data_IF_985806370017
#
_entry.id   IF_985806370017
#
_cell.length_a   1.000
_cell.length_b   1.000
_cell.length_c   1.000
_cell.angle_alpha   90.00
_cell.angle_beta   90.00
_cell.angle_gamma   90.00
#
_symmetry.space_group_name_H-M   'P 1'
#
loop_
_entity.id
_entity.type
_entity.pdbx_description
1 polymer ?
#
# COMPACT_ATOMS: atom_id res chain seq x y z
N UNK A 1 -15.23 1.68 8.12
CA UNK A 1 -16.23 1.34 7.12
C UNK A 1 -15.79 1.56 5.71
N UNK A 2 -15.54 0.65 4.51
CA UNK A 2 -15.10 1.08 3.16
C UNK A 2 -15.85 0.75 2.63
N UNK A 3 -16.16 1.47 1.56
CA UNK A 3 -17.21 1.24 -0.10
C UNK A 3 -16.44 1.20 -0.83
N UNK A 4 -16.12 -0.15 -1.51
CA UNK A 4 -15.45 -0.47 -2.63
C UNK A 4 -16.27 -0.82 -3.64
N UNK A 5 -15.85 -0.17 -4.71
CA UNK A 5 -17.01 -0.67 -5.91
C UNK A 5 -15.70 -2.00 -6.52
N UNK A 6 -16.54 -3.31 -6.45
CA UNK A 6 -16.34 -4.21 -7.35
C UNK A 6 -15.57 -3.81 -8.60
N UNK A 7 -14.52 -4.05 -8.99
CA UNK A 7 -13.68 -4.40 -10.34
C UNK A 7 -13.06 -2.99 -11.07
N UNK A 8 -12.99 -2.06 -10.32
CA UNK A 8 -12.53 -1.10 -10.92
C UNK A 8 -11.15 -1.01 -11.49
N UNK A 9 -10.17 -1.57 -10.46
CA UNK A 9 -8.67 -1.52 -10.45
C UNK A 9 -8.56 -3.07 -10.01
N UNK A 10 -7.50 -3.94 -10.74
CA UNK A 10 -7.03 -4.86 -10.61
C UNK A 10 -5.31 -5.50 -9.97
N UNK A 11 -5.38 -5.60 -8.72
CA UNK A 11 -4.31 -5.57 -7.55
C UNK A 11 -3.33 -6.79 -8.43
N UNK A 12 -2.27 -6.00 -8.35
CA UNK A 12 -1.33 -6.48 -9.18
C UNK A 12 0.47 -5.97 -8.66
N UNK A 13 1.42 -6.71 -9.07
CA UNK A 13 2.80 -6.24 -8.66
C UNK A 13 3.06 -4.80 -9.80
N UNK A 14 2.98 -3.46 -9.41
CA UNK A 14 3.23 -1.96 -10.61
C UNK A 14 5.22 -2.35 -11.15
N UNK A 15 5.47 -2.83 -10.45
CA UNK A 15 7.40 -2.88 -10.72
C UNK A 15 7.49 -3.92 -11.60
N UNK A 16 6.82 -5.15 -11.92
CA UNK A 16 7.72 -6.00 -13.34
C UNK A 16 7.05 -6.13 -14.40
N UNK A 17 6.30 -4.97 -14.47
CA UNK A 17 5.26 -5.13 -16.01
C UNK A 17 6.36 -5.48 -17.18
N UNK A 18 6.03 -5.88 -18.09
CA UNK A 18 6.60 -5.96 -19.47
C UNK A 18 6.11 -5.08 -20.56
N UNK A 19 7.24 -4.53 -21.24
CA UNK A 19 6.50 -3.88 -22.37
C UNK A 19 6.77 -2.30 -22.18
N UNK A 20 6.16 -1.62 -22.58
CA UNK A 20 5.49 -0.29 -22.35
C UNK A 20 4.46 0.27 -23.47
N UNK A 21 3.36 1.44 -22.76
CA UNK A 21 2.67 1.87 -24.04
C UNK A 21 1.17 1.77 -22.89
N UNK A 22 -0.01 2.01 -23.77
CA UNK A 22 -1.49 1.84 -23.45
C UNK A 22 -2.12 0.88 -23.99
N UNK A 23 -2.58 -0.25 -23.77
CA UNK A 23 -3.42 -0.65 -24.58
C UNK A 23 -5.25 -0.67 -23.94
N UNK A 24 -5.65 -0.69 -24.91
CA UNK A 24 -7.38 -0.72 -24.19
C UNK A 24 -8.21 -1.78 -25.14
N UNK A 25 -8.88 -2.66 -25.11
CA UNK A 25 -9.74 -3.67 -25.88
C UNK A 25 -10.91 -3.90 -25.02
N UNK A 26 -11.18 -5.53 -25.39
CA UNK A 26 -12.02 -6.26 -24.09
C UNK A 26 -11.50 -7.73 -23.41
N UNK A 27 -11.41 -7.57 -22.29
CA UNK A 27 -11.16 -8.59 -21.78
C UNK A 27 -11.24 -9.68 -21.96
N UNK A 28 -10.17 -10.39 -22.86
CA UNK A 28 -10.86 -12.05 -22.99
C UNK A 28 -9.95 -13.62 -22.16
N UNK A 29 -10.00 -14.28 -21.93
CA UNK A 29 -9.50 -15.65 -21.64
C UNK A 29 -8.11 -15.66 -23.47
N UNK A 30 -7.31 -15.86 -22.97
CA UNK A 30 -6.43 -16.40 -24.09
C UNK A 30 -6.81 -17.21 -24.91
N UNK A 31 -7.55 -18.33 -24.10
CA UNK A 31 -7.97 -19.50 -24.74
C UNK A 31 -9.06 -19.45 -25.40
N UNK A 32 -10.04 -18.23 -25.33
CA UNK A 32 -11.00 -18.01 -25.81
C UNK A 32 -11.10 -17.08 -27.29
N UNK A 33 -9.63 -16.65 -27.42
CA UNK A 33 -9.54 -15.53 -28.54
C UNK A 33 -9.46 -16.83 -29.67
N UNK A 34 -10.36 -16.23 -30.83
CA UNK A 34 -10.01 -16.99 -32.09
C UNK A 34 -10.25 -15.91 -33.23
N UNK A 35 -10.58 -16.12 -34.19
CA UNK A 35 -10.59 -15.65 -35.52
C UNK A 35 -12.23 -15.02 -36.12
N UNK A 36 -12.97 -15.05 -35.10
CA UNK A 36 -14.29 -14.16 -34.70
C UNK A 36 -13.93 -12.78 -33.96
N UNK A 37 -12.81 -12.38 -33.09
CA UNK A 37 -12.38 -11.27 -32.59
C UNK A 37 -11.44 -10.36 -33.91
N UNK A 38 -11.65 -10.87 -35.26
CA UNK A 38 -10.63 -10.35 -35.99
C UNK A 38 -11.19 -8.71 -36.31
N UNK A 39 -9.74 -7.69 -36.46
CA UNK A 39 -9.92 -6.64 -36.07
C UNK A 39 -10.99 -5.89 -34.75
N UNK A 40 -11.22 -6.82 -33.97
CA UNK A 40 -11.32 -6.37 -32.67
C UNK A 40 -9.98 -5.75 -31.28
N UNK A 41 -10.09 -4.80 -30.67
CA UNK A 41 -9.33 -4.69 -29.83
C UNK A 41 -9.48 -5.66 -28.40
N UNK A 42 -8.42 -6.04 -28.46
CA UNK A 42 -8.46 -7.15 -27.25
C UNK A 42 -7.13 -7.15 -26.16
N UNK A 43 -7.60 -7.42 -25.17
CA UNK A 43 -6.91 -7.40 -23.97
C UNK A 43 -6.91 -8.81 -23.19
N UNK A 44 -5.68 -9.55 -23.82
CA UNK A 44 -5.42 -11.20 -23.32
C UNK A 44 -5.09 -11.38 -21.91
N UNK A 45 -6.12 -12.09 -21.44
CA UNK A 45 -6.18 -12.62 -20.05
C UNK A 45 -5.25 -14.10 -20.19
N UNK A 46 -4.30 -14.33 -19.07
CA UNK A 46 -3.26 -15.05 -19.24
C UNK A 46 -3.34 -15.72 -18.02
N UNK A 47 -3.86 -17.15 -17.35
CA UNK A 47 -3.45 -17.80 -16.30
C UNK A 47 -2.26 -18.09 -16.09
N UNK A 48 -2.13 -18.49 -14.73
CA UNK A 48 -1.00 -19.74 -14.08
C UNK A 48 -1.28 -20.93 -14.86
N UNK A 49 -2.17 -21.12 -15.54
CA UNK A 49 -1.81 -22.54 -16.40
C UNK A 49 -1.38 -22.85 -17.89
N UNK A 50 -0.90 -21.62 -17.79
CA UNK A 50 -0.21 -21.49 -19.35
C UNK A 50 1.17 -21.03 -19.30
N UNK A 51 1.86 -21.58 -20.21
CA UNK A 51 3.37 -21.70 -19.89
C UNK A 51 3.47 -20.14 -20.63
N UNK A 52 4.54 -19.25 -20.18
CA UNK A 52 5.13 -17.80 -21.11
C UNK A 52 5.50 -18.11 -22.36
N UNK A 53 5.48 -19.32 -22.72
CA UNK A 53 6.30 -19.18 -24.31
C UNK A 53 4.76 -19.82 -25.34
N UNK A 54 3.86 -20.47 -24.75
CA UNK A 54 2.34 -21.21 -25.11
C UNK A 54 2.12 -19.47 -25.48
N UNK A 55 2.01 -18.61 -23.90
CA UNK A 55 1.18 -17.38 -24.09
C UNK A 55 1.99 -16.90 -25.35
N UNK A 56 3.33 -16.59 -25.18
CA UNK A 56 3.78 -15.70 -26.56
C UNK A 56 3.31 -16.23 -27.90
N UNK A 57 3.71 -17.23 -28.27
CA UNK A 57 3.34 -18.11 -29.84
C UNK A 57 1.73 -17.84 -29.68
N UNK A 58 0.79 -17.71 -29.16
CA UNK A 58 -0.30 -17.86 -29.05
C UNK A 58 -0.44 -16.14 -29.55
N UNK A 59 -0.07 -15.32 -28.94
CA UNK A 59 -0.40 -14.44 -29.21
C UNK A 59 0.02 -13.59 -30.69
N UNK A 60 1.07 -14.24 -30.81
CA UNK A 60 2.11 -13.87 -32.50
C UNK A 60 0.85 -14.71 -33.20
N UNK A 61 0.50 -15.50 -33.46
CA UNK A 61 -0.66 -16.59 -33.75
C UNK A 61 -1.68 -15.69 -34.44
N UNK A 62 -2.57 -15.14 -33.19
CA UNK A 62 -3.75 -14.29 -33.53
C UNK A 62 -3.47 -13.05 -33.52
N UNK A 63 -2.26 -12.17 -33.67
CA UNK A 63 -2.11 -11.31 -34.12
C UNK A 63 -1.77 -11.31 -35.93
N UNK A 64 -1.03 -12.36 -36.01
CA UNK A 64 -0.79 -13.06 -37.64
C UNK A 64 -2.25 -12.81 -38.32
N UNK A 65 -3.43 -13.40 -37.98
CA UNK A 65 -4.78 -13.48 -38.02
C UNK A 65 -5.62 -12.59 -38.39
N UNK A 66 -5.14 -11.58 -37.81
CA UNK A 66 -5.93 -10.51 -37.68
C UNK A 66 -6.75 -9.40 -36.44
N UNK A 67 -5.84 -10.92 -35.40
CA UNK A 67 -6.61 -10.28 -34.22
C UNK A 67 -5.83 -8.60 -33.41
N UNK A 68 -6.49 -8.06 -32.73
CA UNK A 68 -5.66 -6.90 -32.27
C UNK A 68 -5.40 -6.94 -30.80
N UNK A 69 -3.91 -8.10 -30.27
CA UNK A 69 -3.88 -7.68 -29.25
C UNK A 69 -3.36 -6.31 -28.56
N UNK A 70 -4.26 -5.58 -27.98
CA UNK A 70 -3.60 -4.26 -27.52
C UNK A 70 -2.72 -4.48 -25.83
N UNK A 71 -2.54 -5.35 -25.48
CA UNK A 71 -2.16 -5.62 -24.13
C UNK A 71 -2.13 -7.25 -23.81
N UNK A 72 -1.71 -7.35 -22.57
CA UNK A 72 -2.00 -8.80 -21.83
C UNK A 72 -2.39 -8.27 -20.11
N UNK A 73 -3.05 -9.30 -19.44
CA UNK A 73 -2.85 -9.20 -18.14
C UNK A 73 -2.63 -10.52 -17.48
N UNK A 74 -1.45 -11.33 -16.98
CA UNK A 74 -0.64 -12.02 -16.59
C UNK A 74 -0.82 -12.35 -14.88
N UNK A 75 -1.42 -13.49 -14.60
CA UNK A 75 -1.28 -14.15 -13.13
C UNK A 75 0.03 -14.46 -12.88
N UNK A 76 0.99 -15.00 -13.42
CA UNK A 76 2.44 -14.83 -13.30
C UNK A 76 3.19 -13.93 -13.08
N UNK A 77 4.70 -13.98 -12.67
CA UNK A 77 5.65 -13.27 -13.11
C UNK A 77 6.61 -13.50 -14.48
N UNK A 78 5.60 -13.27 -15.39
CA UNK A 78 6.22 -13.75 -16.96
C UNK A 78 6.13 -12.46 -17.84
N UNK A 79 5.98 -11.38 -17.59
CA UNK A 79 5.43 -10.13 -18.38
C UNK A 79 6.75 -9.78 -19.13
N UNK A 80 7.63 -9.54 -18.55
CA UNK A 80 8.92 -9.09 -19.41
C UNK A 80 9.31 -10.39 -20.42
N UNK A 81 9.69 -12.69 -19.59
CA UNK A 81 9.58 -13.22 -20.55
C UNK A 81 8.80 -13.22 -22.14
N UNK A 82 7.25 -13.17 -21.89
CA UNK A 82 6.25 -13.35 -22.50
C UNK A 82 6.85 -12.08 -23.85
N UNK A 83 6.76 -10.75 -23.13
CA UNK A 83 7.28 -9.31 -24.47
C UNK A 83 8.36 -9.70 -25.13
N UNK A 84 9.67 -10.31 -24.52
CA UNK A 84 10.73 -10.69 -25.18
C UNK A 84 10.13 -11.47 -26.69
N UNK A 85 9.48 -12.05 -26.75
CA UNK A 85 9.79 -13.44 -27.68
C UNK A 85 8.15 -12.90 -28.50
N UNK A 86 7.49 -11.80 -28.10
CA UNK A 86 6.29 -11.19 -29.37
C UNK A 86 6.95 -10.58 -30.50
N UNK A 87 6.52 -10.79 -31.74
CA UNK A 87 6.80 -9.82 -32.89
C UNK A 87 6.59 -8.41 -32.54
N UNK A 88 5.60 -8.15 -32.12
CA UNK A 88 4.49 -6.51 -31.83
C UNK A 88 4.74 -6.68 -30.40
N UNK A 89 5.80 -5.58 -29.68
CA UNK A 89 5.13 -5.14 -28.37
C UNK A 89 4.48 -4.76 -27.83
N UNK A 90 3.77 -5.43 -26.76
CA UNK A 90 2.59 -4.53 -26.06
C UNK A 90 3.00 -4.37 -24.80
N UNK A 91 1.72 -3.66 -24.17
CA UNK A 91 2.24 -3.15 -22.42
C UNK A 91 1.34 -4.61 -22.03
N UNK A 92 1.95 -5.32 -21.26
CA UNK A 92 1.80 -6.26 -20.09
C UNK A 92 1.60 -6.32 -18.83
N UNK A 93 0.74 -6.45 -17.76
CA UNK A 93 0.76 -6.18 -16.22
C UNK A 93 0.82 -8.06 -15.91
N UNK A 94 1.59 -7.88 -14.98
CA UNK A 94 1.89 -9.33 -14.73
C UNK A 94 1.67 -9.53 -12.85
N UNK A 95 1.93 -10.70 -12.50
CA UNK A 95 1.40 -10.88 -10.90
C UNK A 95 0.46 -10.26 -10.40
N UNK A 96 -0.75 -10.44 -11.05
CA UNK A 96 -1.71 -10.42 -10.75
C UNK A 96 -3.14 -11.21 -9.49
N UNK A 97 -3.15 -10.47 -9.26
CA UNK A 97 -4.03 -11.23 -7.58
C UNK A 97 -5.46 -10.95 -8.06
N UNK A 98 -5.91 -12.71 -7.52
CA UNK A 98 -7.31 -12.87 -7.71
C UNK A 98 -7.31 -12.86 -9.18
N UNK A 99 -7.08 -13.58 -9.63
CA UNK A 99 -7.08 -13.56 -11.32
C UNK A 99 -8.61 -14.20 -11.54
N UNK A 100 -9.21 -14.86 -11.00
CA UNK A 100 -10.41 -15.60 -11.48
C UNK A 100 -11.39 -14.55 -11.21
N UNK A 101 -11.37 -13.36 -10.84
CA UNK A 101 -12.15 -12.73 -10.57
C UNK A 101 -12.66 -11.28 -11.39
N UNK A 102 -11.39 -11.34 -12.24
CA UNK A 102 -11.22 -10.49 -13.67
C UNK A 102 -12.64 -10.83 -14.06
N UNK A 103 -13.05 -9.76 -14.73
CA UNK A 103 -14.25 -9.79 -15.55
C UNK A 103 -13.86 -9.88 -16.97
N UNK A 104 -14.82 -10.74 -17.71
CA UNK A 104 -14.24 -11.13 -19.14
C UNK A 104 -15.83 -10.19 -19.69
N UNK A 105 -15.23 -10.43 -21.32
CA UNK A 105 -15.67 -9.28 -22.43
C UNK A 105 -16.18 -7.92 -21.80
N UNK A 106 -15.23 -7.00 -20.85
CA UNK A 106 -15.29 -5.74 -20.33
C UNK A 106 -14.28 -4.99 -20.72
N UNK A 107 -14.64 -3.68 -21.40
CA UNK A 107 -13.93 -2.96 -21.89
C UNK A 107 -12.64 -2.75 -20.49
N UNK A 108 -11.46 -2.71 -20.81
CA UNK A 108 -10.38 -2.41 -19.71
C UNK A 108 -9.48 -1.78 -20.65
N UNK A 109 -8.64 -0.88 -19.68
CA UNK A 109 -7.90 -0.51 -20.23
C UNK A 109 -6.33 -0.61 -19.47
N UNK A 110 -5.34 -0.87 -19.82
CA UNK A 110 -3.68 -1.05 -19.16
C UNK A 110 -2.54 -0.05 -19.45
N UNK A 111 -1.73 0.57 -18.66
CA UNK A 111 -1.40 1.00 -19.18
C UNK A 111 0.67 0.60 -18.21
N UNK A 112 1.95 0.53 -18.89
CA UNK A 112 2.57 0.27 -18.92
C UNK A 112 3.52 1.64 -19.24
N UNK A 113 4.18 2.14 -17.86
CA UNK A 113 5.50 2.80 -18.57
C UNK A 113 6.60 2.66 -18.78
N UNK A 114 7.80 2.89 -19.17
CA UNK A 114 8.54 2.66 -19.61
C UNK A 114 9.55 3.22 -18.28
N UNK A 115 10.82 1.63 -18.19
CA UNK A 115 11.88 2.08 -17.07
C UNK A 115 12.22 3.47 -16.03
N UNK A 116 11.82 3.82 -14.91
CA UNK A 116 12.19 4.80 -14.30
C UNK A 116 10.60 5.91 -14.53
N UNK A 117 10.03 5.51 -15.44
CA UNK A 117 8.73 6.62 -14.91
C UNK A 117 7.85 5.72 -14.98
N UNK A 118 6.70 6.61 -14.55
CA UNK A 118 5.49 6.50 -14.16
C UNK A 118 4.27 6.59 -14.81
N UNK A 119 3.16 5.79 -14.57
CA UNK A 119 1.79 5.90 -16.03
C UNK A 119 1.50 7.28 -15.76
N UNK A 120 0.76 7.98 -16.55
CA UNK A 120 0.30 9.01 -16.51
C UNK A 120 -1.03 9.39 -16.66
N UNK A 121 -1.35 8.58 -18.08
CA UNK A 121 -3.15 8.46 -18.34
C UNK A 121 -4.08 7.98 -17.36
N UNK A 122 -3.49 6.42 -16.97
CA UNK A 122 -4.69 6.32 -15.86
C UNK A 122 -4.48 6.58 -14.49
N UNK A 123 -3.16 7.27 -14.24
CA UNK A 123 -2.92 8.10 -12.77
C UNK A 123 -4.22 9.34 -12.91
N UNK A 124 -4.44 9.76 -14.05
CA UNK A 124 -5.28 10.63 -14.49
C UNK A 124 -6.52 10.47 -14.30
N UNK A 125 -7.66 11.26 -14.18
CA UNK A 125 -9.13 10.93 -13.92
C UNK A 125 -9.84 11.18 -15.12
N UNK A 126 -9.34 12.50 -16.04
CA UNK A 126 -9.38 12.75 -17.72
C UNK A 126 -9.12 11.76 -18.56
N UNK A 127 -8.49 10.97 -18.48
CA UNK A 127 -7.25 10.25 -18.98
C UNK A 127 -8.32 8.83 -18.91
N UNK A 128 -8.40 8.34 -18.03
CA UNK A 128 -9.49 7.52 -17.74
C UNK A 128 -10.89 7.66 -18.46
N UNK A 129 -11.43 8.58 -18.19
CA UNK A 129 -12.59 9.62 -18.59
C UNK A 129 -12.48 9.42 -20.73
N UNK A 130 -11.35 9.74 -20.84
CA UNK A 130 -11.32 9.78 -22.20
C UNK A 130 -11.18 8.20 -22.96
N UNK A 131 -10.45 7.35 -22.35
CA UNK A 131 -10.45 5.82 -22.71
C UNK A 131 -11.31 5.09 -22.33
N UNK A 132 -12.56 5.58 -21.70
CA UNK A 132 -13.53 4.51 -21.48
C UNK A 132 -14.32 5.40 -21.90
N UNK A 133 -15.11 6.70 -22.53
CA UNK A 133 -15.76 7.55 -23.06
C UNK A 133 -16.91 7.67 -21.89
N UNK A 134 -16.45 8.23 -20.68
CA UNK A 134 -17.53 8.57 -19.54
C UNK A 134 -17.70 9.86 -20.00
N UNK A 135 -19.24 10.16 -19.17
CA UNK A 135 -19.57 11.17 -19.10
C UNK A 135 -19.13 12.32 -17.43
N UNK A 136 -19.56 13.38 -17.52
CA UNK A 136 -19.07 14.10 -16.24
C UNK A 136 -19.71 13.12 -14.67
N UNK A 137 -20.61 12.80 -14.70
CA UNK A 137 -20.90 12.39 -13.22
C UNK A 137 -19.90 10.94 -13.51
N UNK A 138 -19.40 10.53 -14.25
CA UNK A 138 -18.55 8.97 -14.14
C UNK A 138 -17.40 9.19 -14.09
N UNK A 139 -17.16 10.57 -14.75
CA UNK A 139 -15.99 10.89 -14.19
C UNK A 139 -15.59 11.22 -13.03
N UNK A 140 -16.35 11.72 -12.34
CA UNK A 140 -16.61 12.07 -10.73
C UNK A 140 -16.08 10.65 -9.74
N UNK A 141 -16.73 9.79 -10.29
CA UNK A 141 -16.40 8.88 -9.75
C UNK A 141 -15.36 8.08 -9.78
N UNK A 142 -14.34 8.20 -11.08
CA UNK A 142 -13.47 7.50 -11.02
C UNK A 142 -11.74 8.34 -10.14
N UNK A 143 -12.28 9.43 -9.90
CA UNK A 143 -11.28 10.51 -9.43
C UNK A 143 -10.15 9.99 -8.38
N UNK A 144 -11.44 8.77 -7.10
CA UNK A 144 -10.14 7.87 -6.00
C UNK A 144 -9.47 7.12 -7.05
N UNK A 145 -9.73 6.78 -8.29
CA UNK A 145 -9.53 5.27 -8.36
C UNK A 145 -8.21 5.95 -9.46
N UNK A 146 -7.86 6.85 -10.15
CA UNK A 146 -7.04 7.71 -11.18
C UNK A 146 -6.05 7.79 -9.42
N UNK A 147 -6.62 8.43 -8.44
CA UNK A 147 -5.29 9.07 -7.63
C UNK A 147 -4.86 7.76 -6.65
N UNK A 148 -5.41 6.66 -6.68
CA UNK A 148 -4.71 5.46 -6.10
C UNK A 148 -3.73 4.72 -6.70
N UNK A 149 -3.57 5.32 -8.52
CA UNK A 149 -2.46 4.75 -9.62
C UNK A 149 -1.57 5.65 -9.34
N UNK A 150 -1.32 6.82 -8.71
CA UNK A 150 -0.60 7.63 -8.86
C UNK A 150 0.88 7.05 -8.60
N UNK A 151 2.12 7.47 -9.23
CA UNK A 151 3.13 6.96 -8.39
C UNK A 151 3.38 5.43 -9.02
N UNK A 152 2.52 4.64 -9.32
CA UNK A 152 2.64 3.44 -10.19
C UNK A 152 3.44 3.07 -11.59
N UNK A 153 3.65 1.81 -11.77
CA UNK A 153 4.69 2.19 -12.97
C UNK A 153 4.15 1.38 -14.07
N UNK A 154 2.73 0.52 -13.53
CA UNK A 154 1.53 0.03 -14.42
C UNK A 154 0.35 -0.11 -13.23
N UNK A 155 -0.96 0.23 -14.52
CA UNK A 155 -2.20 0.12 -13.67
C UNK A 155 -3.17 -0.59 -14.96
N UNK A 156 -4.08 -1.28 -14.54
CA UNK A 156 -5.45 -1.72 -15.02
C UNK A 156 -6.66 -0.99 -14.13
N UNK A 157 -7.69 -0.61 -15.30
CA UNK A 157 -8.47 -0.34 -14.91
C UNK A 157 -9.81 -1.10 -15.87
N UNK A 158 -11.09 -1.61 -15.55
CA UNK A 158 -11.61 -2.37 -16.08
C UNK A 158 -13.24 -1.29 -16.22
N UNK A 159 -13.79 -1.37 -17.20
CA UNK A 159 -15.17 -0.51 -17.35
C UNK A 159 -15.99 -1.45 -16.98
N UNK A 160 -17.14 -1.35 -15.65
CA UNK A 160 -17.87 -2.05 -15.45
C UNK A 160 -19.35 -1.94 -15.62
N UNK A 161 -20.25 -2.51 -16.07
CA UNK A 161 -21.74 -1.75 -16.71
C UNK A 161 -22.49 -1.23 -15.55
N UNK A 162 -23.02 0.15 -15.72
CA UNK A 162 -24.04 0.34 -15.03
C UNK A 162 -24.92 -0.50 -14.16
N UNK A 163 -25.20 -0.40 -12.84
CA UNK A 163 -25.64 -1.54 -12.21
C UNK A 163 -25.33 -3.15 -11.54
N UNK A 164 -23.91 -3.30 -12.08
CA UNK A 164 -23.68 -4.49 -11.75
C UNK A 164 -22.37 -3.98 -10.97
N UNK A 165 -22.03 -2.69 -10.29
CA UNK A 165 -21.39 -1.86 -9.13
C UNK A 165 -22.05 -2.44 -7.90
N UNK A 166 -21.87 -3.33 -7.13
CA UNK A 166 -22.01 -3.71 -6.00
C UNK A 166 -21.44 -3.06 -5.51
N UNK A 167 -21.57 -1.77 -4.06
CA UNK A 167 -20.66 -1.00 -3.37
C UNK A 167 -20.98 -2.37 -2.33
N UNK A 168 -19.97 -2.85 -2.16
CA UNK A 168 -19.42 -3.69 -0.91
C UNK A 168 -18.57 -2.59 0.00
N UNK A 169 -19.41 -2.85 1.54
CA UNK A 169 -19.11 -2.55 2.91
C UNK A 169 -18.06 -3.29 3.49
N UNK A 170 -17.49 -2.89 3.79
CA UNK A 170 -16.02 -4.02 3.91
C UNK A 170 -16.08 -3.82 5.48
N UNK A 171 -16.64 -4.32 6.92
CA UNK A 171 -16.53 -4.52 7.64
C UNK A 171 -15.39 -3.85 8.57
N UNK A 172 -15.01 -3.49 9.65
CA UNK A 172 -13.98 -3.19 10.28
C UNK A 172 -13.00 -4.46 10.78
N UNK A 173 -13.69 -5.10 11.21
CA UNK A 173 -13.81 -6.14 11.52
C UNK A 173 -12.68 -6.78 12.93
N UNK A 174 -12.26 -7.54 12.99
CA UNK A 174 -11.60 -7.90 14.06
C UNK A 174 -10.12 -7.99 14.13
N UNK A 175 -9.53 -7.81 15.43
CA UNK A 175 -8.27 -8.05 15.51
C UNK A 175 -7.95 -9.39 16.47
N UNK A 176 -6.98 -9.82 16.44
CA UNK A 176 -6.49 -11.05 17.07
C UNK A 176 -5.17 -10.78 17.40
N UNK A 177 -4.93 -11.00 19.14
CA UNK A 177 -3.38 -10.64 19.60
C UNK A 177 -3.42 -12.06 20.50
N UNK A 178 -2.32 -12.52 19.85
CA UNK A 178 -1.54 -13.89 20.15
C UNK A 178 -0.30 -13.51 20.95
N UNK A 179 -0.38 -13.43 22.53
CA UNK A 179 0.03 -13.18 23.38
C UNK A 179 1.02 -14.49 23.94
N UNK A 180 2.26 -15.10 24.67
CA UNK A 180 3.07 -16.00 25.18
C UNK A 180 1.97 -16.65 26.37
N UNK A 181 0.96 -16.22 26.95
CA UNK A 181 0.35 -16.59 27.98
C UNK A 181 -0.98 -16.72 27.78
N UNK A 182 -1.91 -15.26 27.31
CA UNK A 182 -2.64 -15.33 26.96
C UNK A 182 -3.31 -15.04 25.40
N UNK A 183 -4.67 -15.01 24.66
CA UNK A 183 -4.99 -14.63 23.94
C UNK A 183 -6.53 -13.80 23.71
N UNK A 184 -6.64 -12.87 23.11
CA UNK A 184 -7.98 -11.82 22.87
C UNK A 184 -7.82 -11.87 21.56
N UNK A 185 -9.15 -11.87 20.91
CA UNK A 185 -9.77 -11.46 20.15
C UNK A 185 -10.97 -9.81 20.35
N UNK A 186 -10.81 -8.97 19.67
CA UNK A 186 -11.09 -7.89 19.69
C UNK A 186 -11.99 -6.66 18.71
N UNK A 187 -13.07 -6.83 18.62
CA UNK A 187 -13.75 -5.95 17.34
C UNK A 187 -13.16 -3.90 17.38
N UNK A 188 -12.53 -3.84 16.17
CA UNK A 188 -11.93 -2.89 15.72
C UNK A 188 -13.30 -1.52 16.29
N UNK A 189 -14.33 -1.55 16.10
CA UNK A 189 -15.48 -0.79 16.25
C UNK A 189 -15.68 -0.34 17.63
N UNK A 190 -14.79 -1.40 18.93
CA UNK A 190 -15.22 -0.85 19.64
C UNK A 190 -14.17 0.32 20.38
N UNK A 191 -13.62 0.96 19.32
CA UNK A 191 -12.44 1.75 19.51
C UNK A 191 -10.99 1.26 19.94
N UNK A 192 -10.13 2.23 20.25
CA UNK A 192 -8.56 2.45 20.44
C UNK A 192 -8.47 1.88 21.57
N UNK A 193 -9.07 2.01 23.02
CA UNK A 193 -8.88 2.10 23.99
C UNK A 193 -9.20 0.41 24.73
N UNK A 194 -10.02 -0.06 24.22
CA UNK A 194 -10.25 -1.49 23.99
C UNK A 194 -8.84 -2.23 23.33
N UNK A 195 -8.70 -1.86 22.44
CA UNK A 195 -7.33 -2.54 21.42
C UNK A 195 -6.32 -2.63 22.27
N UNK A 196 -5.82 -1.26 22.50
CA UNK A 196 -4.55 -1.01 23.53
C UNK A 196 -4.46 -1.99 24.78
N UNK A 197 -6.07 -1.78 25.76
CA UNK A 197 -6.28 -2.93 26.63
C UNK A 197 -5.93 -4.21 26.68
N UNK A 198 -6.24 -4.98 25.38
CA UNK A 198 -5.93 -6.31 24.93
C UNK A 198 -4.65 -6.72 24.44
N UNK A 199 -3.79 -5.33 23.96
CA UNK A 199 -2.59 -5.60 23.95
C UNK A 199 -1.73 -5.85 24.90
N UNK A 200 -2.23 -5.30 25.83
CA UNK A 200 -1.51 -5.09 27.61
C UNK A 200 -1.47 -6.35 27.98
N UNK A 201 -2.82 -6.72 27.89
CA UNK A 201 -3.35 -8.20 28.62
C UNK A 201 -2.76 -9.13 27.89
N UNK A 202 -2.15 -9.23 26.53
CA UNK A 202 -1.43 -10.32 25.96
C UNK A 202 0.46 -10.14 26.07
N UNK A 203 0.73 -8.99 26.61
CA UNK A 203 1.94 -8.50 26.21
C UNK A 203 2.35 -9.95 27.55
N UNK A 204 3.99 -10.48 26.92
CA UNK A 204 4.99 -10.20 25.79
C UNK A 204 4.01 -10.45 24.68
N UNK A 205 3.53 -10.09 23.34
CA UNK A 205 3.04 -10.62 22.19
C UNK A 205 3.83 -11.25 21.13
N UNK A 206 3.32 -12.46 20.71
CA UNK A 206 3.97 -13.32 19.69
C UNK A 206 3.22 -12.83 18.43
N UNK A 207 2.14 -12.69 18.13
CA UNK A 207 1.65 -11.95 16.86
C UNK A 207 0.38 -11.37 16.71
N UNK A 208 -0.18 -10.68 15.48
CA UNK A 208 -1.12 -10.26 15.62
C UNK A 208 -1.63 -10.05 14.25
N UNK A 209 -2.85 -10.39 14.12
CA UNK A 209 -3.43 -10.39 12.72
C UNK A 209 -5.09 -9.92 12.51
N UNK A 210 -5.22 -9.82 11.43
CA UNK A 210 -6.77 -9.28 11.33
C UNK A 210 -8.13 -10.67 10.58
N UNK A 211 -8.97 -10.03 11.07
CA UNK A 211 -10.67 -10.72 10.29
C UNK A 211 -9.90 -10.78 8.93
N UNK A 212 -10.03 -11.84 8.10
CA UNK A 212 -10.08 -12.18 6.98
C UNK A 212 -10.73 -11.31 6.04
N UNK A 213 -10.79 -10.52 5.10
CA UNK A 213 -11.91 -9.83 4.28
C UNK A 213 -12.47 -8.57 5.01
N UNK A 214 -11.83 -8.14 6.07
CA UNK A 214 -12.44 -7.30 6.49
C UNK A 214 -11.15 -6.04 6.60
N UNK A 215 -11.59 -4.81 7.03
CA UNK A 215 -10.25 -3.36 7.17
C UNK A 215 -8.92 -3.74 7.40
N UNK A 216 -9.26 -4.08 9.08
CA UNK A 216 -8.01 -4.53 9.50
C UNK A 216 -7.37 -5.84 9.30
N UNK A 217 -7.63 -7.01 8.39
CA UNK A 217 -7.49 -8.00 7.97
C UNK A 217 -6.42 -7.44 6.79
N UNK A 218 -7.05 -6.37 6.09
CA UNK A 218 -6.37 -6.42 4.92
C UNK A 218 -5.39 -5.63 5.23
N UNK A 219 -5.72 -4.34 6.39
CA UNK A 219 -4.16 -3.88 6.63
C UNK A 219 -2.90 -4.56 7.42
N UNK A 220 -3.28 -5.13 8.08
CA UNK A 220 -2.59 -6.33 9.25
C UNK A 220 -1.50 -7.25 7.74
N UNK A 221 -2.35 -7.61 7.19
CA UNK A 221 -1.60 -8.71 5.91
C UNK A 221 -0.89 -7.82 5.12
N UNK A 222 -0.83 -6.78 4.74
CA UNK A 222 -0.41 -5.43 3.84
C UNK A 222 0.83 -5.69 4.09
N UNK A 223 1.10 -5.21 5.86
CA UNK A 223 2.14 -4.68 6.27
C UNK A 223 3.09 -6.51 6.57
N UNK A 224 2.43 -7.32 6.27
CA UNK A 224 3.02 -8.48 6.46
C UNK A 224 3.44 -8.50 5.23
N UNK A 225 2.98 -8.65 3.85
CA UNK A 225 3.62 -8.60 2.53
C UNK A 225 4.44 -7.68 2.22
N UNK A 226 4.34 -6.37 2.81
CA UNK A 226 5.58 -5.38 2.64
C UNK A 226 6.91 -5.27 3.08
N UNK A 227 6.68 -6.25 4.25
CA UNK A 227 7.92 -6.39 5.27
C UNK A 227 8.57 -7.83 4.25
N UNK A 228 7.48 -8.46 4.09
CA UNK A 228 8.43 -10.18 3.45
C UNK A 228 8.91 -9.98 2.41
N UNK A 229 8.53 -8.63 1.58
CA UNK A 229 9.38 -8.23 0.17
C UNK A 229 10.30 -7.81 0.52
N UNK A 230 10.21 -6.43 1.54
CA UNK A 230 11.27 -5.92 1.89
C UNK A 230 12.69 -6.57 2.86
N UNK A 231 11.98 -7.54 3.15
CA UNK A 231 13.05 -9.24 4.12
C UNK A 231 13.84 -9.90 3.25
N UNK A 232 13.09 -10.40 2.18
CA UNK A 232 13.45 -11.29 1.18
C UNK A 232 12.83 -12.62 2.05
N UNK A 233 11.81 -12.72 2.89
CA UNK A 233 11.34 -13.67 3.84
C UNK A 233 9.49 -13.94 2.99
N UNK A 234 9.55 -15.40 3.48
CA UNK A 234 7.92 -15.73 3.61
C UNK A 234 7.01 -15.14 4.17
N UNK A 235 5.84 -14.48 3.99
CA UNK A 235 5.23 -13.59 4.93
C UNK A 235 4.38 -14.67 5.70
N UNK A 236 4.59 -15.94 5.86
CA UNK A 236 4.10 -16.53 7.02
C UNK A 236 5.31 -16.30 8.28
N UNK A 237 6.17 -15.89 7.95
CA UNK A 237 7.34 -15.77 8.91
C UNK A 237 7.31 -14.34 9.80
N UNK A 238 6.86 -13.29 8.77
CA UNK A 238 6.46 -12.16 9.65
C UNK A 238 5.74 -12.05 10.21
N UNK A 239 6.26 -11.63 11.86
CA UNK A 239 5.48 -11.39 13.10
C UNK A 239 5.10 -9.89 13.47
N UNK A 240 3.77 -9.64 13.62
CA UNK A 240 3.68 -8.45 13.97
C UNK A 240 3.66 -8.33 15.69
N UNK A 241 4.32 -7.92 16.18
CA UNK A 241 4.96 -7.94 17.97
C UNK A 241 3.98 -6.76 18.46
N UNK A 242 4.01 -5.37 17.95
CA UNK A 242 3.51 -4.62 18.52
C UNK A 242 2.40 -3.81 17.37
N UNK A 243 0.94 -2.94 18.10
CA UNK A 243 0.00 -1.86 17.42
C UNK A 243 -0.30 -0.88 18.43
N UNK A 244 -0.35 0.62 17.80
CA UNK A 244 -1.14 1.50 18.49
C UNK A 244 -2.04 1.73 17.66
N UNK A 245 -3.23 2.06 18.55
CA UNK A 245 -4.71 2.30 18.16
C UNK A 245 -4.82 3.53 18.26
N UNK A 246 -5.05 4.66 17.67
CA UNK A 246 -5.77 5.83 18.23
C UNK A 246 -7.22 6.27 17.34
N UNK A 247 -7.83 6.90 18.39
CA UNK A 247 -9.48 7.20 17.61
C UNK A 247 -9.25 8.44 17.13
N UNK A 248 -9.67 8.88 15.71
CA UNK A 248 -9.41 9.75 14.91
C UNK A 248 -10.80 9.76 14.12
N UNK A 249 -11.07 10.82 13.60
CA UNK A 249 -12.24 11.76 12.79
C UNK A 249 -11.53 11.67 11.70
N UNK A 250 -12.51 11.15 10.30
CA UNK A 250 -12.60 11.52 8.78
C UNK A 250 -13.86 12.23 8.70
N UNK A 251 -13.79 13.24 7.64
CA UNK A 251 -14.81 14.05 7.45
C UNK A 251 -15.30 13.20 6.22
N UNK A 252 -16.52 13.32 6.24
CA UNK A 252 -17.21 12.04 4.79
C UNK A 252 -18.08 13.27 4.56
N UNK A 253 -17.94 13.84 3.40
CA UNK A 253 -19.15 14.13 2.18
C UNK A 253 -20.67 13.91 2.50
N UNK A 254 -21.70 14.10 3.19
CA UNK A 254 -23.00 13.73 3.12
C UNK A 254 -23.67 13.31 1.58
N UNK A 255 -24.00 12.26 0.97
CA UNK A 255 -24.29 12.13 0.31
C UNK A 255 -26.54 12.71 -0.10
N UNK A 256 -26.92 13.36 -0.65
CA UNK A 256 -27.73 14.50 -0.86
C UNK A 256 -27.82 15.72 -0.40
N UNK A 257 -26.61 16.04 0.24
CA UNK A 257 -26.90 17.69 0.76
C UNK A 257 -26.54 18.66 -0.35
N UNK A 258 -27.29 19.46 -0.14
CA UNK A 258 -27.67 20.82 -0.92
C UNK A 258 -26.56 21.81 -0.91
N UNK A 259 -25.76 21.81 0.39
CA UNK A 259 -24.64 22.88 0.26
C UNK A 259 -22.96 22.31 0.67
N UNK A 260 -22.72 20.98 -0.12
CA UNK A 260 -21.66 20.55 0.77
C UNK A 260 -21.18 19.90 1.66
N UNK A 261 -22.49 19.42 2.35
CA UNK A 261 -22.39 18.97 3.99
C UNK A 261 -20.97 18.09 4.15
N UNK A 262 -20.45 17.99 5.03
CA UNK A 262 -19.96 16.88 5.82
C UNK A 262 -19.97 16.63 7.29
N UNK A 263 -19.98 14.93 6.83
CA UNK A 263 -20.17 14.77 8.64
C UNK A 263 -18.83 13.92 9.13
N UNK A 264 -18.60 14.21 10.74
CA UNK A 264 -17.14 13.37 10.85
C UNK A 264 -17.78 12.02 11.39
N UNK A 265 -17.27 11.13 11.18
CA UNK A 265 -17.39 10.02 10.81
C UNK A 265 -16.13 9.20 11.72
N UNK A 266 -16.61 8.90 13.11
CA UNK A 266 -15.54 7.81 13.87
C UNK A 266 -14.08 6.92 12.87
N UNK A 267 -13.24 7.30 13.14
CA UNK A 267 -12.49 6.01 12.58
C UNK A 267 -11.37 5.98 13.88
N UNK A 268 -10.26 4.90 13.17
CA UNK A 268 -9.58 4.35 14.33
C UNK A 268 -8.23 3.95 13.32
N UNK A 269 -6.87 5.11 13.50
CA UNK A 269 -5.87 5.19 12.46
C UNK A 269 -4.81 3.59 13.63
N UNK A 270 -4.32 2.97 12.76
CA UNK A 270 -3.27 1.58 13.32
C UNK A 270 -1.86 1.84 12.98
N UNK A 271 -1.22 1.55 14.01
CA UNK A 271 -0.21 1.77 13.45
C UNK A 271 0.27 0.26 13.71
N UNK A 272 1.27 -1.04 13.26
CA UNK A 272 2.01 -1.69 13.26
C UNK A 272 3.22 -2.12 13.14
N UNK A 273 3.92 -2.75 14.40
CA UNK A 273 5.16 -2.89 14.57
C UNK A 273 5.71 -4.51 13.85
N UNK A 274 6.67 -5.03 12.85
CA UNK A 274 6.67 -5.75 12.62
C UNK A 274 8.70 -5.94 13.61
N UNK A 275 8.71 -7.17 14.06
CA UNK A 275 10.11 -7.84 14.61
C UNK A 275 11.19 -8.14 13.70
N UNK A 276 12.02 -7.18 13.11
CA UNK A 276 12.73 -7.20 12.38
C UNK A 276 14.04 -7.85 12.69
N UNK A 277 14.25 -9.01 12.05
CA UNK A 277 15.49 -9.99 12.51
C UNK A 277 16.42 -9.09 12.15
N UNK A 278 17.76 -9.47 13.01
CA UNK A 278 19.15 -8.85 12.18
C UNK A 278 19.59 -9.11 11.17
N UNK A 279 18.58 -10.31 10.24
CA UNK A 279 19.71 -10.50 9.12
C UNK A 279 19.70 -9.77 7.99
N UNK A 280 18.53 -8.83 8.04
CA UNK A 280 18.76 -7.73 7.23
C UNK A 280 20.01 -6.65 7.64
N UNK A 281 20.63 -6.32 8.29
CA UNK A 281 21.83 -5.65 8.23
C UNK A 281 22.77 -6.70 8.69
N UNK A 282 22.97 -7.70 8.77
CA UNK A 282 24.03 -8.70 8.38
C UNK A 282 24.26 -9.00 6.78
N UNK A 283 22.88 -9.03 6.24
CA UNK A 283 23.27 -9.03 4.98
C UNK A 283 24.05 -7.99 4.16
N UNK A 284 23.29 -6.66 4.59
CA UNK A 284 24.06 -5.04 4.38
C UNK A 284 25.41 -5.44 4.59
N UNK A 285 25.99 -5.69 5.60
CA UNK A 285 27.56 -5.38 6.23
C UNK A 285 28.39 -6.34 5.44
N UNK A 286 27.60 -7.78 4.96
CA UNK A 286 28.01 -8.80 4.09
C UNK A 286 28.61 -8.16 2.61
N UNK A 287 27.51 -7.37 2.24
CA UNK A 287 27.59 -6.88 0.59
C UNK A 287 28.19 -5.24 0.55
N UNK A 288 28.25 -4.63 1.77
CA UNK A 288 29.41 -3.90 2.35
C UNK A 288 31.04 -4.37 2.71
N UNK A 289 31.37 -5.34 2.89
CA UNK A 289 31.99 -5.55 3.10
C UNK A 289 32.88 -6.47 2.00
N UNK A 290 31.79 -7.17 0.58
CA UNK A 290 32.68 -7.59 -0.49
C UNK A 290 32.72 -6.15 -1.59
N UNK A 291 31.79 -5.15 -1.31
CA UNK A 291 32.36 -3.88 -2.13
C UNK A 291 33.55 -3.01 -1.51
N UNK A 292 33.65 -2.68 -0.03
CA UNK A 292 34.62 -2.11 0.37
C UNK A 292 35.86 -3.06 0.07
N UNK A 293 35.65 -4.31 0.59
CA UNK A 293 37.49 -5.03 0.56
C UNK A 293 37.19 -4.72 2.27
N UNK A 294 36.70 -4.32 2.77
CA UNK A 294 37.19 -3.89 4.51
C UNK A 294 36.16 -5.07 5.06
N UNK A 295 36.25 -5.17 6.12
CA UNK A 295 35.21 -6.05 7.30
C UNK A 295 34.73 -4.94 8.02
N UNK A 296 33.46 -5.36 7.61
CA UNK A 296 31.91 -4.31 8.31
C UNK A 296 31.38 -5.35 9.37
N UNK A 297 31.30 -4.61 10.36
CA UNK A 297 30.29 -5.12 11.88
C UNK A 297 29.36 -4.09 11.87
N UNK A 298 28.24 -5.44 12.75
CA UNK A 298 26.98 -4.80 12.75
C UNK A 298 27.11 -4.44 14.39
N UNK A 299 27.09 -2.94 14.82
CA UNK A 299 27.80 -2.05 16.06
C UNK A 299 26.25 -2.49 17.12
N UNK A 300 25.24 -2.43 16.53
CA UNK A 300 24.43 -2.45 17.94
C UNK A 300 23.08 -2.62 16.87
N UNK A 301 21.93 -2.63 18.14
CA UNK A 301 20.42 -2.64 17.56
C UNK A 301 20.48 -0.63 18.26
N UNK A 302 19.60 -0.36 17.34
CA UNK A 302 19.06 1.12 17.31
C UNK A 302 19.17 1.89 18.08
N UNK A 303 18.18 1.36 19.24
CA UNK A 303 18.02 1.88 20.96
C UNK A 303 19.06 1.90 21.86
N UNK A 304 19.82 0.94 21.55
CA UNK A 304 21.06 0.94 22.48
C UNK A 304 22.07 1.63 22.13
N UNK A 305 22.15 2.04 20.35
CA UNK A 305 23.31 2.94 20.06
C UNK A 305 22.76 4.70 20.21
N UNK A 306 21.51 4.79 20.48
CA UNK A 306 21.06 6.48 20.93
C UNK A 306 21.13 5.87 21.88
N UNK A 307 21.29 5.14 23.10
CA UNK A 307 21.48 5.28 24.51
C UNK A 307 22.85 5.82 24.91
N UNK A 308 23.57 4.96 24.12
CA UNK A 308 25.45 5.07 24.14
C UNK A 308 25.72 6.32 23.56
N UNK A 309 24.71 6.96 22.58
CA UNK A 309 25.30 7.88 21.69
C UNK A 309 25.37 9.14 23.03
N UNK A 310 23.96 9.08 23.31
CA UNK A 310 23.40 10.20 24.68
C UNK A 310 24.64 10.34 25.70
N UNK A 311 24.92 9.27 26.13
CA UNK A 311 26.31 9.31 27.11
C UNK A 311 27.20 9.96 26.60
N UNK A 312 27.56 10.10 25.57
CA UNK A 312 28.71 11.18 25.12
C UNK A 312 28.50 12.70 25.46
N UNK A 313 27.11 12.59 25.28
CA UNK A 313 26.87 14.28 25.74
C UNK A 313 27.30 15.09 26.95
N UNK A 314 28.05 16.05 27.18
CA UNK A 314 28.18 16.67 28.82
C UNK A 314 27.03 16.69 29.78
N UNK A 315 27.56 16.11 30.85
CA UNK A 315 26.21 16.45 32.04
C UNK A 315 25.77 15.47 31.90
N UNK A 316 25.21 14.42 31.14
CA UNK A 316 24.49 12.78 30.62
C UNK A 316 25.34 11.99 32.00
N UNK A 317 24.96 11.57 32.79
CA UNK A 317 25.27 10.65 33.51
C UNK A 317 23.85 9.05 33.66
N UNK A 318 24.59 8.10 33.91
CA UNK A 318 23.91 6.69 34.23
C UNK A 318 23.28 6.99 36.08
N UNK A 319 21.59 6.60 35.92
CA UNK A 319 20.73 6.08 35.24
C UNK A 319 20.46 6.75 34.30
N UNK A 320 19.94 6.31 32.92
CA UNK A 320 19.42 7.79 31.74
C UNK A 320 18.08 6.99 31.10
N UNK A 321 17.52 7.83 30.81
CA UNK A 321 16.51 6.77 30.13
C UNK A 321 16.18 7.91 28.75
N UNK A 322 16.22 7.30 27.43
CA UNK A 322 15.68 7.95 25.93
C UNK A 322 14.77 7.43 25.40
N UNK A 323 13.65 7.96 25.30
CA UNK A 323 12.68 8.23 23.93
C UNK A 323 13.20 8.45 22.41
N UNK A 324 13.38 7.87 21.49
CA UNK A 324 14.03 8.32 20.35
C UNK A 324 12.22 7.87 19.76
N UNK A 325 12.09 8.89 19.29
CA UNK A 325 10.53 9.59 18.36
C UNK A 325 11.30 9.99 16.56
N UNK A 326 11.43 8.65 15.74
CA UNK A 326 11.40 8.36 14.53
C UNK A 326 10.00 8.71 13.84
N UNK A 327 10.29 8.11 12.28
CA UNK A 327 8.77 8.32 11.58
C UNK A 327 8.03 7.28 12.26
N UNK A 328 8.42 6.22 11.62
CA UNK A 328 7.47 4.64 11.99
C UNK A 328 7.61 4.33 13.35
N UNK A 329 8.21 4.57 13.97
CA UNK A 329 8.51 3.88 15.36
C UNK A 329 9.04 4.44 16.68
N UNK A 330 8.40 4.22 17.61
CA UNK A 330 9.06 4.98 18.68
C UNK A 330 10.04 4.07 19.66
N UNK A 331 10.92 4.22 20.18
CA UNK A 331 12.29 3.31 21.06
C UNK A 331 12.47 4.07 21.75
N UNK A 332 12.45 3.31 23.51
CA UNK A 332 12.50 3.70 24.47
C UNK A 332 13.72 2.44 25.01
N UNK A 333 14.79 3.43 25.69
CA UNK A 333 15.51 2.83 26.44
C UNK A 333 15.93 3.28 27.78
N UNK A 334 16.34 2.74 28.76
CA UNK A 334 16.97 2.51 29.89
C UNK A 334 18.33 1.84 29.79
N UNK A 335 19.45 2.67 30.58
CA UNK A 335 20.40 1.97 31.30
C UNK A 335 20.64 2.50 32.63
N UNK A 336 20.39 1.31 33.16
CA UNK A 336 21.01 1.57 34.69
C UNK A 336 22.19 2.11 35.42
N UNK A 337 22.37 1.71 36.56
CA UNK A 337 23.85 2.50 37.37
C UNK A 337 25.05 1.32 36.96
N UNK A 338 24.18 0.38 37.06
CA UNK A 338 24.96 -1.01 36.86
C UNK A 338 25.90 -1.47 35.41
N UNK A 339 25.29 -0.10 34.56
CA UNK A 339 25.64 -0.40 32.96
C UNK A 339 24.56 -1.40 31.69
N UNK A 340 23.46 -1.98 32.85
CA UNK A 340 22.34 -2.86 31.85
C UNK A 340 21.47 -2.18 31.04
N UNK A 341 21.71 -2.18 30.07
CA UNK A 341 20.52 -1.52 28.84
C UNK A 341 19.43 -2.34 28.72
N UNK A 342 17.94 -2.25 28.91
CA UNK A 342 16.63 -2.24 28.82
C UNK A 342 16.11 -1.31 27.29
N UNK A 343 15.64 -2.28 26.62
CA UNK A 343 14.84 -0.87 25.24
C UNK A 343 13.55 -2.15 24.77
N UNK A 344 12.70 -1.51 24.60
CA UNK A 344 11.00 -1.55 23.69
C UNK A 344 11.50 -0.68 22.59
N UNK A 345 10.52 -1.39 21.37
CA UNK A 345 9.95 -0.82 20.56
C UNK A 345 8.63 -0.83 20.22
N UNK A 346 8.23 0.43 20.32
CA UNK A 346 6.46 0.57 19.78
C UNK A 346 5.99 1.14 18.82
N UNK A 347 5.13 0.68 18.47
CA UNK A 347 4.39 0.95 16.94
C UNK A 347 4.37 2.65 17.47
N UNK A 348 4.11 3.17 16.13
CA UNK A 348 3.63 4.65 15.84
C UNK A 348 4.84 5.54 16.44
N UNK A 349 5.00 6.52 15.50
CA UNK A 349 5.99 7.64 15.90
C UNK A 349 5.61 9.05 14.78
N UNK A 350 5.90 9.75 14.50
CA UNK A 350 6.05 11.12 13.81
C UNK A 350 4.88 11.07 12.33
N UNK A 351 4.70 9.73 11.28
CA UNK A 351 4.10 9.46 10.83
C UNK A 351 2.71 9.10 11.05
N UNK A 352 2.40 8.48 11.97
CA UNK A 352 1.30 8.84 12.94
C UNK A 352 -0.09 9.86 12.86
N UNK A 353 1.00 11.06 13.07
CA UNK A 353 0.49 12.39 13.92
C UNK A 353 0.35 12.75 12.25
N UNK A 354 1.35 13.16 11.22
CA UNK A 354 0.87 13.63 9.65
C UNK A 354 -0.20 12.82 9.10
N UNK A 355 -0.60 11.40 9.55
CA UNK A 355 -1.47 10.87 9.12
C UNK A 355 -2.89 11.25 9.61
N UNK A 356 -2.95 11.16 11.17
CA UNK A 356 -3.93 12.05 11.55
C UNK A 356 -4.60 13.31 11.36
N UNK A 357 -3.42 14.36 11.12
CA UNK A 357 -3.78 15.54 10.23
C UNK A 357 -3.86 15.41 9.13
N UNK A 358 -3.75 14.48 8.00
CA UNK A 358 -4.33 14.18 6.92
C UNK A 358 -5.83 13.79 7.15
N UNK A 359 -6.12 13.02 7.22
CA UNK A 359 -7.27 12.19 7.56
C UNK A 359 -8.45 13.25 8.53
N UNK A 360 -8.02 13.67 9.88
CA UNK A 360 -9.24 14.44 10.11
C UNK A 360 -9.24 15.80 9.36
N UNK A 361 -8.12 16.65 8.85
CA UNK A 361 -8.52 17.92 7.92
C UNK A 361 -9.22 17.35 6.48
N UNK A 362 -9.60 16.10 6.32
CA UNK A 362 -9.17 15.48 5.15
C UNK A 362 -8.37 16.07 3.58
N UNK A 363 -7.27 16.89 4.07
CA UNK A 363 -6.01 17.34 3.04
C UNK A 363 -5.98 16.19 1.87
N UNK A 364 -6.09 15.02 2.12
CA UNK A 364 -5.74 14.22 0.93
C UNK A 364 -4.44 14.44 -0.07
N UNK A 365 -3.58 15.17 0.91
CA UNK A 365 -1.92 15.62 1.03
C UNK A 365 -1.27 15.15 2.11
N UNK A 366 -0.56 14.36 1.86
CA UNK A 366 0.77 13.96 3.14
C UNK A 366 1.60 14.67 3.18
N UNK A 367 2.22 15.59 2.25
CA UNK A 367 3.25 16.32 2.64
C UNK A 367 2.64 17.55 2.96
N UNK A 368 1.47 18.29 2.64
CA UNK A 368 0.74 19.46 3.45
C UNK A 368 0.22 19.45 4.97
N UNK A 369 0.46 18.29 5.05
CA UNK A 369 -0.09 17.28 6.74
C UNK A 369 1.43 17.41 7.47
N UNK A 370 2.76 16.93 6.79
CA UNK A 370 3.57 17.23 7.08
C UNK A 370 3.95 18.40 7.35
N UNK A 371 3.67 19.17 6.63
CA UNK A 371 4.16 20.71 6.53
C UNK A 371 3.39 21.55 8.13
N UNK A 372 2.14 21.18 8.15
CA UNK A 372 1.43 21.64 9.27
C UNK A 372 1.77 20.74 10.41
N UNK A 373 2.42 19.51 10.49
CA UNK A 373 2.61 19.12 11.71
C UNK A 373 4.09 19.98 12.01
N UNK A 374 5.09 20.26 10.99
CA UNK A 374 6.48 20.47 11.25
C UNK A 374 6.52 22.14 11.45
N UNK A 375 5.39 23.16 10.62
CA UNK A 375 5.70 24.49 10.98
C UNK A 375 4.67 24.88 11.62
N UNK A 376 4.81 26.10 12.40
CA UNK A 376 3.83 27.08 13.17
C UNK A 376 2.48 27.43 11.92
N UNK A 377 1.64 27.62 12.76
CA UNK A 377 0.31 27.86 11.88
C UNK A 377 0.13 29.46 12.21
N UNK A 378 -0.45 30.25 11.18
CA UNK A 378 -0.74 31.57 11.34
C UNK A 378 -2.19 31.57 10.42
N UNK A 379 -2.81 32.50 10.73
CA UNK A 379 -4.20 32.91 10.75
C UNK A 379 -4.43 34.13 9.73
N UNK A 380 -4.41 33.93 8.53
CA UNK A 380 -4.30 35.38 7.38
C UNK A 380 -6.00 35.92 7.66
N UNK A 381 -5.64 37.28 8.51
CA UNK A 381 -6.81 38.53 8.69
C UNK A 381 -6.95 38.71 7.11
N UNK A 382 -6.17 39.40 6.47
CA UNK A 382 -6.49 40.38 5.45
C UNK A 382 -5.22 39.88 4.50
N UNK A 383 -5.36 40.29 3.04
CA UNK A 383 -4.23 40.50 2.19
C UNK A 383 -2.94 40.56 3.02
N UNK A 384 -2.77 41.83 3.28
CA UNK A 384 -1.25 42.30 4.32
C UNK A 384 -1.28 41.77 5.53
N UNK A 385 -2.21 41.14 6.42
CA UNK A 385 -1.98 40.74 7.93
C UNK A 385 -2.06 39.15 7.71
N UNK A 386 -1.62 38.67 8.67
CA UNK A 386 -1.14 37.31 8.76
C UNK A 386 -0.61 37.47 10.80
N UNK A 387 -2.02 36.94 11.21
CA UNK A 387 -1.57 36.24 12.96
C UNK A 387 -0.41 34.90 12.83
N UNK A 388 0.24 35.06 13.46
CA UNK A 388 0.81 34.03 13.86
C UNK A 388 0.44 33.49 15.60
N UNK A 389 0.77 32.18 15.18
CA UNK A 389 -0.47 31.52 16.94
C UNK A 389 0.10 32.00 18.27
N UNK A 390 1.42 32.64 18.24
CA UNK A 390 1.99 33.01 19.61
C UNK A 390 1.57 34.47 19.88
N UNK A 391 1.04 35.28 18.71
CA UNK A 391 0.37 36.89 18.56
C UNK A 391 0.74 37.33 18.14
#
# INVERSE_FOLDING_TARGET
>A
ETIITESTMIGHNPTTPGGAGIGVGISVLIENIDERLSGEDVIALISKNIDFQDAARRINDLTARGVNIRGAVVQKDDAVLINNRLNKKIPIVDEVLYFEKIPVNMLTALEVAEKGKVISMLSNPYGIATLFKLNSEETKMIVPISRALIGNRSAVVIKTPKGDVKSRIIPAGKIHIAGMSKNREIEVDKGAEPIMEALETCFPVNDIWGETGTNAGGMLEKVRIVMAQLTDQDPKNIKIQDLLAVNTFVPKKVKGGIAEEFSMENAIGLAAMVKADRLQMERIALDLQEKLGKKVIVGGVEAEMAIIGALTTPGTNKPLAIIDMGAGSTDASVITRDGRISSCHLAGAGNMVTMLIDKELGLENFDLAEDIKKYPLAKVESLFHIRHEDG
#
